data_IF_823801295894
#
_entry.id   IF_823801295894
#
_cell.length_a   1.000
_cell.length_b   1.000
_cell.length_c   1.000
_cell.angle_alpha   90.00
_cell.angle_beta   90.00
_cell.angle_gamma   90.00
#
_symmetry.space_group_name_H-M   'P 1'
#
loop_
_entity.id
_entity.type
_entity.pdbx_description
1 polymer ?
#
# COMPACT_ATOMS: atom_id res chain seq x y z
N UNK A 1 15.20 5.50 22.46
CA UNK A 1 15.75 5.20 21.22
C UNK A 1 14.90 5.51 20.13
N UNK A 2 15.52 6.02 18.86
CA UNK A 2 14.88 6.02 18.21
C UNK A 2 14.07 4.79 17.18
N UNK A 3 12.72 4.58 17.45
CA UNK A 3 12.01 3.51 16.81
C UNK A 3 12.53 3.35 14.94
N UNK A 4 12.61 2.41 14.89
CA UNK A 4 12.98 1.99 13.78
C UNK A 4 12.01 2.01 13.02
N UNK A 5 11.41 2.83 11.85
CA UNK A 5 10.12 2.21 10.98
C UNK A 5 10.48 1.56 9.78
N UNK A 6 9.64 1.10 9.38
CA UNK A 6 10.00 0.00 8.15
C UNK A 6 8.92 0.71 7.08
N UNK A 7 9.66 1.30 5.93
CA UNK A 7 8.94 2.06 4.74
C UNK A 7 8.77 1.06 3.43
N UNK A 8 7.65 0.80 2.89
CA UNK A 8 7.43 -0.05 1.73
C UNK A 8 7.24 1.31 0.83
N UNK A 9 7.66 1.41 0.05
CA UNK A 9 7.90 2.52 -1.13
C UNK A 9 7.85 1.87 -2.63
N UNK A 10 6.70 2.28 -3.44
CA UNK A 10 5.85 2.16 -4.35
C UNK A 10 6.29 3.32 -5.17
N UNK A 11 6.88 3.01 -6.74
CA UNK A 11 5.98 4.48 -7.83
C UNK A 11 5.53 3.64 -9.31
N UNK A 12 5.15 2.56 -9.06
CA UNK A 12 4.41 1.66 -10.24
C UNK A 12 3.26 2.08 -10.63
N UNK A 13 2.81 2.15 -12.00
CA UNK A 13 2.01 2.79 -12.05
C UNK A 13 0.82 1.73 -11.93
N UNK A 14 -0.30 1.67 -11.08
CA UNK A 14 -1.48 1.13 -10.85
C UNK A 14 -2.45 0.84 -11.33
N UNK A 15 -2.48 1.15 -12.99
CA UNK A 15 -3.06 0.84 -14.27
C UNK A 15 -2.31 -0.51 -14.88
N UNK A 16 -0.92 -0.54 -14.65
CA UNK A 16 -0.24 -1.49 -15.40
C UNK A 16 0.38 -2.42 -14.60
N UNK A 17 0.47 -2.13 -13.14
CA UNK A 17 0.93 -3.17 -12.16
C UNK A 17 0.71 -2.84 -10.71
N UNK A 18 -0.64 -4.11 -10.29
CA UNK A 18 -0.97 -3.81 -8.81
C UNK A 18 -0.27 -4.45 -7.81
N UNK A 19 0.58 -5.64 -8.46
CA UNK A 19 1.34 -6.27 -7.66
C UNK A 19 2.59 -5.69 -6.15
N UNK A 20 3.16 -4.65 -6.52
CA UNK A 20 4.19 -3.50 -6.31
C UNK A 20 3.23 -3.19 -4.66
N UNK A 21 1.57 -2.51 -5.13
CA UNK A 21 0.86 -2.12 -4.39
C UNK A 21 0.99 -3.52 -3.49
N UNK A 22 0.43 -4.34 -3.55
CA UNK A 22 -0.24 -5.88 -3.17
C UNK A 22 0.99 -6.08 -1.77
N UNK A 23 2.03 -5.82 -2.28
CA UNK A 23 3.29 -6.18 -1.41
C UNK A 23 3.29 -5.10 -0.17
N UNK A 24 3.24 -3.88 -0.65
CA UNK A 24 3.87 -3.07 0.38
C UNK A 24 2.47 -2.67 1.24
N UNK A 25 1.07 -2.47 0.91
CA UNK A 25 -0.05 -2.57 1.96
C UNK A 25 -0.14 -3.95 2.94
N UNK A 26 0.45 -5.23 2.00
CA UNK A 26 0.96 -6.92 2.50
C UNK A 26 1.81 -6.64 4.28
N UNK A 27 2.69 -6.18 3.76
CA UNK A 27 3.88 -5.91 4.53
C UNK A 27 3.94 -5.20 5.54
N UNK A 28 3.42 -3.94 5.12
CA UNK A 28 3.26 -2.94 6.23
C UNK A 28 1.93 -3.75 6.89
N UNK A 29 0.83 -4.05 6.73
CA UNK A 29 -0.11 -4.77 7.71
C UNK A 29 0.46 -5.62 8.55
N UNK A 30 1.34 -6.52 8.04
CA UNK A 30 2.41 -7.88 9.02
C UNK A 30 3.13 -6.82 9.99
N UNK A 31 4.27 -5.70 9.52
CA UNK A 31 4.70 -5.43 10.14
C UNK A 31 4.06 -4.99 11.68
N UNK A 32 2.79 -4.16 11.23
CA UNK A 32 2.02 -3.29 12.34
C UNK A 32 1.42 -4.22 13.16
N UNK A 33 1.15 -5.28 12.99
CA UNK A 33 0.61 -6.00 13.29
C UNK A 33 1.57 -6.71 14.12
N UNK A 34 2.81 -6.98 14.27
CA UNK A 34 3.58 -6.84 15.01
C UNK A 34 4.43 -6.24 16.38
N UNK A 35 3.47 -4.88 16.34
CA UNK A 35 3.91 -3.46 16.79
C UNK A 35 5.44 -3.43 16.12
N UNK A 36 5.50 -3.34 14.97
CA UNK A 36 6.62 -2.65 14.60
C UNK A 36 6.28 -1.38 13.45
N UNK A 37 7.15 -0.22 13.42
CA UNK A 37 5.92 1.29 13.23
C UNK A 37 6.39 0.88 11.33
N UNK A 38 5.40 1.16 10.69
CA UNK A 38 5.21 0.84 9.34
C UNK A 38 4.54 1.98 8.54
N UNK A 39 5.19 2.07 6.92
CA UNK A 39 4.36 3.18 6.30
C UNK A 39 4.70 2.79 5.22
N UNK A 40 3.57 2.79 4.13
CA UNK A 40 3.50 3.30 2.55
C UNK A 40 3.96 3.76 2.37
N UNK A 41 5.13 4.27 1.26
CA UNK A 41 5.53 5.46 0.72
C UNK A 41 5.17 5.81 -0.98
N UNK A 42 4.54 6.13 -1.37
CA UNK A 42 3.78 6.06 -3.24
C UNK A 42 4.45 7.61 -3.71
N UNK A 43 4.92 7.66 -4.80
CA UNK A 43 5.68 8.59 -5.36
C UNK A 43 5.21 8.38 -6.79
N UNK A 44 5.36 9.10 -7.63
CA UNK A 44 4.99 9.54 -9.14
C UNK A 44 3.49 8.94 -9.29
N UNK A 45 3.54 8.25 -10.28
CA UNK A 45 2.20 7.59 -10.70
C UNK A 45 1.42 6.31 -9.64
N UNK A 46 2.37 6.17 -8.61
CA UNK A 46 2.00 5.37 -7.54
C UNK A 46 0.87 5.88 -6.79
N UNK A 47 0.72 7.73 -6.53
CA UNK A 47 0.12 8.27 -5.52
C UNK A 47 -1.61 7.99 -6.23
N UNK A 48 -1.61 8.08 -7.74
CA UNK A 48 -3.10 7.52 -8.43
C UNK A 48 -3.73 6.56 -7.69
N UNK A 49 -3.07 5.84 -7.23
CA UNK A 49 -3.57 4.32 -6.38
C UNK A 49 -4.60 4.94 -5.41
N UNK A 50 -4.64 6.01 -4.69
CA UNK A 50 -5.82 7.21 -3.95
C UNK A 50 -6.99 6.94 -4.33
N UNK A 51 -6.99 6.92 -5.66
CA UNK A 51 -8.01 6.85 -6.51
C UNK A 51 -8.20 5.05 -6.61
N UNK A 52 -9.28 4.44 -6.24
CA UNK A 52 -9.44 3.29 -5.88
C UNK A 52 -10.19 3.05 -7.66
N UNK A 53 -11.12 3.52 -8.24
CA UNK A 53 -11.18 3.40 -9.71
C UNK A 53 -10.50 4.15 -10.48
N UNK A 54 -8.91 4.27 -10.63
CA UNK A 54 -7.77 3.79 -11.48
C UNK A 54 -7.50 2.62 -11.77
N UNK A 55 -7.94 1.51 -10.80
CA UNK A 55 -7.37 0.34 -10.41
C UNK A 55 -7.79 -0.20 -11.88
N UNK A 56 -7.21 -1.20 -12.28
CA UNK A 56 -7.87 -2.56 -13.56
C UNK A 56 -9.22 -3.01 -13.38
N UNK A 57 -10.24 -3.58 -14.31
CA UNK A 57 -11.28 -4.05 -13.72
C UNK A 57 -10.81 -5.46 -14.00
N UNK A 58 -9.90 -6.12 -13.19
CA UNK A 58 -9.46 -7.16 -13.33
C UNK A 58 -9.34 -7.88 -12.08
N UNK A 59 -9.09 -9.03 -11.88
CA UNK A 59 -9.35 -10.31 -10.33
C UNK A 59 -7.81 -9.10 -10.04
N UNK A 60 -6.98 -8.70 -10.20
CA UNK A 60 -5.49 -8.60 -9.79
C UNK A 60 -6.23 -6.74 -8.67
N UNK A 61 -6.78 -6.24 -9.83
CA UNK A 61 -7.22 -5.04 -9.45
C UNK A 61 -8.72 -4.79 -8.36
N UNK A 62 -9.63 -6.19 -8.44
CA UNK A 62 -9.91 -6.09 -7.20
C UNK A 62 -9.41 -6.73 -5.75
N UNK A 63 -8.01 -7.44 -6.24
CA UNK A 63 -8.18 -7.72 -4.58
C UNK A 63 -6.86 -6.88 -4.03
N UNK A 64 -6.36 -5.54 -5.01
CA UNK A 64 -5.72 -4.23 -4.60
C UNK A 64 -7.09 -3.32 -3.64
N UNK A 65 -7.90 -3.12 -4.25
CA UNK A 65 -9.24 -2.79 -3.87
C UNK A 65 -9.72 -3.44 -2.32
N UNK A 66 -9.67 -4.46 -2.36
CA UNK A 66 -10.04 -4.94 -1.16
C UNK A 66 -8.89 -4.78 -0.08
N UNK A 67 -7.55 -5.20 -0.55
CA UNK A 67 -6.49 -4.83 0.52
C UNK A 67 -6.29 -3.10 0.87
N UNK A 68 -6.39 -2.05 0.33
CA UNK A 68 -6.50 -0.85 0.48
C UNK A 68 -7.80 -0.71 1.10
N UNK A 69 -8.94 -0.91 1.22
CA UNK A 69 -9.62 -0.85 1.87
C UNK A 69 -9.56 -1.54 3.25
N UNK A 70 -9.43 -2.79 3.53
CA UNK A 70 -8.55 -3.33 4.96
C UNK A 70 -7.78 -2.60 5.58
N UNK A 71 -6.92 -1.83 4.78
CA UNK A 71 -5.44 -0.94 5.79
C UNK A 71 -6.04 0.35 5.82
N UNK A 72 -7.30 0.65 5.45
CA UNK A 72 -7.76 2.48 5.89
C UNK A 72 -8.07 2.37 7.64
N UNK A 73 -8.07 1.53 8.22
CA UNK A 73 -8.03 1.46 9.88
C UNK A 73 -6.82 0.71 10.64
N UNK A 74 -5.89 0.46 9.47
CA UNK A 74 -4.54 -0.26 9.92
C UNK A 74 -3.43 0.29 10.66
N UNK A 75 -2.76 0.15 11.15
CA UNK A 75 -1.69 0.85 12.40
C UNK A 75 -0.29 1.04 11.44
N UNK A 76 -0.92 1.71 10.14
CA UNK A 76 0.49 2.14 9.50
C UNK A 76 0.36 3.12 8.87
N UNK A 77 0.93 4.08 8.32
CA UNK A 77 0.76 5.26 7.54
C UNK A 77 0.88 4.88 6.06
N UNK A 78 0.05 5.80 5.37
CA UNK A 78 0.32 5.45 4.24
C UNK A 78 0.50 7.82 3.58
N UNK A 79 1.83 7.57 2.98
CA UNK A 79 2.06 9.06 2.27
C UNK A 79 2.60 8.85 1.10
N UNK A 80 2.41 10.29 0.56
CA UNK A 80 2.49 10.65 -1.21
C UNK A 80 2.85 11.63 -1.21
#
# INVERSE_FOLDING_TARGET
MTQRKLVFFTTADPRADTGPFFRAYHFANVASKQGIEAEVRLAGSAVEVANLDVLPNTEAGDEIRNKIRESIDAPFDVTF
#
